data_IF_456559542508
#
_entry.id   IF_456559542508
#
_cell.length_a   1.000
_cell.length_b   1.000
_cell.length_c   1.000
_cell.angle_alpha   90.00
_cell.angle_beta   90.00
_cell.angle_gamma   90.00
#
_symmetry.space_group_name_H-M   'P 1'
#
loop_
_entity.id
_entity.type
_entity.pdbx_description
1 polymer ?
#
# COMPACT_ATOMS: atom_id res chain seq x y z
N UNK A 1 -10.12 -15.33 -4.33
CA UNK A 1 -9.90 -13.92 -4.51
C UNK A 1 -9.70 -13.50 -3.03
N UNK A 2 -8.35 -12.57 -2.90
CA UNK A 2 -7.97 -11.94 -2.76
C UNK A 2 -7.54 -10.70 -2.35
N UNK A 3 -7.22 -9.81 -1.52
CA UNK A 3 -7.03 -8.30 -1.45
C UNK A 3 -5.89 -7.82 -1.73
N UNK A 4 -5.55 -6.65 -2.07
CA UNK A 4 -4.21 -5.87 -1.77
C UNK A 4 -4.58 -4.77 -2.41
N UNK A 5 -3.13 -3.91 -1.84
CA UNK A 5 -3.53 -2.72 -1.24
C UNK A 5 -2.28 -1.83 -1.83
N UNK A 6 -2.56 -0.74 -2.40
CA UNK A 6 -1.89 0.27 -2.82
C UNK A 6 -1.54 1.55 -2.00
N UNK A 7 -0.79 1.97 -1.70
CA UNK A 7 -0.06 2.74 -0.53
C UNK A 7 0.12 4.11 -1.32
N UNK A 8 -0.43 5.21 -0.89
CA UNK A 8 -0.24 6.48 -1.33
C UNK A 8 0.29 7.73 -0.87
N UNK A 9 0.75 8.56 -1.21
CA UNK A 9 1.53 9.85 0.02
C UNK A 9 1.12 10.73 -1.24
N UNK A 10 0.25 11.38 -1.11
CA UNK A 10 -0.38 12.42 -2.10
C UNK A 10 -0.72 11.60 -3.16
N UNK A 11 -0.34 12.01 -4.26
CA UNK A 11 -0.27 11.67 -5.70
C UNK A 11 0.81 10.56 -5.79
N UNK A 12 1.21 9.96 -5.31
CA UNK A 12 2.91 9.00 -5.17
C UNK A 12 2.22 7.81 -4.88
N UNK A 13 2.13 6.90 -5.37
CA UNK A 13 2.44 5.38 -4.85
C UNK A 13 3.57 5.42 -4.37
N UNK A 14 3.58 4.48 -2.92
CA UNK A 14 5.00 4.48 -2.09
C UNK A 14 5.33 2.76 -2.56
N UNK A 15 4.22 2.20 -2.10
CA UNK A 15 4.32 0.91 -2.43
C UNK A 15 2.65 0.04 -3.30
N UNK A 16 2.87 -0.99 -3.97
CA UNK A 16 2.04 -1.17 -4.65
C UNK A 16 1.99 -3.12 -4.18
N UNK A 17 0.66 -3.40 -4.53
CA UNK A 17 0.70 -4.60 -4.05
C UNK A 17 0.85 -5.23 -2.91
N UNK A 18 0.36 -4.81 -2.04
CA UNK A 18 0.65 -4.76 -0.18
C UNK A 18 -0.28 -6.41 -0.05
N UNK A 19 -0.05 -7.45 -0.15
CA UNK A 19 -1.26 -8.35 0.31
C UNK A 19 -1.93 -7.97 1.91
N UNK A 20 -3.52 -8.42 1.67
CA UNK A 20 -3.52 -8.20 2.71
C UNK A 20 -3.61 -8.79 4.01
N UNK A 21 -2.63 -9.68 3.84
CA UNK A 21 -1.63 -9.73 5.33
C UNK A 21 -1.07 -9.32 6.23
N UNK A 22 -0.30 -8.63 4.59
CA UNK A 22 1.59 -7.73 5.22
C UNK A 22 0.39 -6.14 5.32
N UNK A 23 -0.33 -5.99 5.02
CA UNK A 23 -0.81 -4.50 4.76
C UNK A 23 -0.80 -3.88 5.75
N UNK A 24 -1.53 -4.59 7.53
CA UNK A 24 -1.37 -3.71 8.67
C UNK A 24 0.10 -3.46 8.80
N UNK A 25 0.81 -4.49 9.05
CA UNK A 25 2.30 -4.29 9.43
C UNK A 25 2.82 -3.49 8.69
N UNK A 26 2.51 -3.24 7.07
CA UNK A 26 3.24 -2.14 6.15
C UNK A 26 2.45 -0.77 6.72
N UNK A 27 1.52 -0.65 6.77
CA UNK A 27 0.88 0.58 6.96
C UNK A 27 1.36 1.29 8.18
N UNK A 28 1.29 0.58 9.20
CA UNK A 28 2.14 0.74 10.53
C UNK A 28 3.55 1.40 10.14
N UNK A 29 4.72 0.80 9.61
CA UNK A 29 6.08 0.83 9.26
C UNK A 29 5.81 2.24 8.50
N UNK A 30 4.81 2.52 7.70
CA UNK A 30 4.84 3.37 6.65
C UNK A 30 4.96 5.16 7.39
N UNK A 31 3.53 4.76 8.58
CA UNK A 31 3.16 5.96 9.30
C UNK A 31 4.36 6.10 10.07
N UNK A 32 4.98 5.02 10.79
CA UNK A 32 5.92 5.58 11.62
C UNK A 32 7.55 6.59 10.67
N UNK A 33 7.53 5.96 9.42
CA UNK A 33 8.63 5.97 9.03
C UNK A 33 8.40 7.73 8.54
N UNK A 34 6.58 8.21 8.10
CA UNK A 34 6.71 9.23 7.66
C UNK A 34 6.82 10.11 9.31
N UNK A 35 6.61 9.80 10.27
CA UNK A 35 6.34 10.44 10.98
C UNK A 35 7.81 11.08 12.41
N UNK A 36 9.04 9.84 11.73
CA UNK A 36 9.87 10.15 12.39
C UNK A 36 10.53 10.63 10.96
N UNK A 37 10.99 10.22 9.97
CA UNK A 37 11.65 10.99 8.75
C UNK A 37 11.45 12.56 8.27
N UNK A 38 11.88 13.46 8.13
CA UNK A 38 11.43 14.55 8.05
C UNK A 38 11.46 14.46 6.66
N UNK A 39 10.04 14.43 5.94
CA UNK A 39 10.14 14.38 4.61
C UNK A 39 9.19 15.18 4.22
N UNK A 40 8.67 15.07 2.86
CA UNK A 40 7.68 16.27 2.48
C UNK A 40 6.40 15.94 2.88
N UNK A 41 5.92 14.62 3.00
CA UNK A 41 4.76 13.88 3.47
C UNK A 41 4.48 13.81 4.63
N UNK A 42 3.09 13.81 5.16
CA UNK A 42 2.10 14.09 6.09
C UNK A 42 1.90 12.87 6.37
N UNK A 43 1.79 12.35 8.11
CA UNK A 43 0.90 11.30 7.82
C UNK A 43 -0.57 11.23 7.24
N UNK A 44 -1.11 12.60 7.76
CA UNK A 44 -2.62 12.71 6.41
C UNK A 44 -2.18 12.51 5.34
N UNK A 45 -0.76 13.17 4.86
CA UNK A 45 -0.81 12.31 3.24
C UNK A 45 -1.25 11.42 2.71
N UNK A 46 -0.85 10.05 3.46
CA UNK A 46 -1.20 9.13 3.01
C UNK A 46 -2.70 8.17 2.98
N UNK A 47 -2.67 7.79 1.99
CA UNK A 47 -4.16 7.00 1.93
C UNK A 47 -3.93 5.84 1.46
N UNK A 48 -4.63 5.05 1.15
CA UNK A 48 -4.19 3.44 0.59
C UNK A 48 -5.54 3.24 -0.05
N UNK A 49 -5.55 2.55 -1.39
CA UNK A 49 -6.58 1.78 -2.01
C UNK A 49 -6.78 0.17 -2.14
N UNK A 50 -7.90 -0.03 -1.36
CA UNK A 50 -8.10 -1.44 -1.61
C UNK A 50 -9.19 -1.83 -2.76
N UNK A 51 -8.03 -2.60 -3.32
CA UNK A 51 -7.95 -3.63 -4.55
C UNK A 51 -8.47 -5.41 -4.23
N UNK A 52 -9.57 -5.25 -5.14
CA UNK A 52 -10.17 -7.11 -4.77
C UNK A 52 -9.20 -7.82 -5.85
N UNK A 53 -8.60 -8.42 -5.82
CA UNK A 53 -8.03 -9.72 -7.14
C UNK A 53 -8.62 -11.25 -6.91
N UNK A 54 -9.24 -11.63 -8.54
CA UNK A 54 -8.81 -12.78 -8.54
C UNK A 54 -7.74 -13.44 -8.92
N UNK A 55 -7.53 -14.77 -7.91
CA UNK A 55 -6.39 -15.45 -7.94
C UNK A 55 -6.25 -15.66 -9.68
N UNK A 56 -7.01 -16.18 -10.48
CA UNK A 56 -6.45 -16.71 -11.56
C UNK A 56 -5.92 -15.43 -12.45
N UNK A 57 -6.56 -14.25 -12.31
CA UNK A 57 -5.70 -12.95 -13.09
C UNK A 57 -4.78 -12.33 -12.69
N UNK A 58 -4.41 -12.82 -11.44
CA UNK A 58 -2.86 -12.70 -10.99
C UNK A 58 -2.29 -13.46 -11.80
N UNK A 59 -2.22 -14.65 -11.96
CA UNK A 59 -1.36 -15.68 -11.82
C UNK A 59 -1.43 -15.22 -13.66
N UNK A 60 -2.34 -15.13 -14.65
CA UNK A 60 -2.16 -14.33 -15.93
C UNK A 60 -1.38 -13.23 -16.12
N UNK A 61 -1.69 -12.15 -15.07
CA UNK A 61 -0.86 -10.60 -15.34
C UNK A 61 0.20 -11.17 -14.86
N UNK A 62 0.94 -12.15 -14.39
CA UNK A 62 2.12 -12.43 -14.01
C UNK A 62 3.13 -12.18 -15.10
N UNK A 63 3.82 -11.14 -14.84
CA UNK A 63 4.99 -10.78 -16.21
C UNK A 63 6.38 -10.72 -15.54
#
# INVERSE_FOLDING_TARGET
MHKIYHIYAKNNCLIHSVPEEEFETTWRTIRNLVGIMKTDYNIQDLNYEELTVNKEIVLNASY
#
